data_IF_966018149906
#
_entry.id   IF_966018149906
#
_cell.length_a   1.000
_cell.length_b   1.000
_cell.length_c   1.000
_cell.angle_alpha   90.00
_cell.angle_beta   90.00
_cell.angle_gamma   90.00
#
_symmetry.space_group_name_H-M   'P 1'
#
loop_
_entity.id
_entity.type
_entity.pdbx_description
1 polymer ?
#
# COMPACT_ATOMS: atom_id res chain seq x y z
N UNK A 1 -5.82 4.33 3.89
CA UNK A 1 -4.87 3.12 3.34
C UNK A 1 -6.02 1.88 3.61
N UNK A 2 -5.72 1.25 2.82
CA UNK A 2 -6.15 -0.09 1.75
C UNK A 2 -5.38 -0.95 1.71
N UNK A 3 -5.39 -1.96 2.65
CA UNK A 3 -4.58 -3.01 2.88
C UNK A 3 -4.61 -4.23 2.07
N UNK A 4 -4.56 -4.37 0.19
CA UNK A 4 -5.25 -5.72 -0.60
C UNK A 4 -3.81 -6.56 -0.60
N UNK A 5 -3.99 -7.96 -0.51
CA UNK A 5 -3.30 -8.34 -0.70
C UNK A 5 -3.28 -9.56 -1.82
N UNK A 6 -1.87 -9.55 -2.60
CA UNK A 6 -1.77 -10.03 -4.26
C UNK A 6 -0.79 -10.84 -4.16
N UNK A 7 -1.18 -11.84 -5.40
CA UNK A 7 -0.29 -12.66 -5.60
C UNK A 7 0.45 -12.41 -6.54
N UNK A 8 2.22 -12.35 -6.76
CA UNK A 8 2.67 -12.08 -7.78
C UNK A 8 4.09 -13.32 -7.78
N UNK A 9 3.73 -13.84 -8.71
CA UNK A 9 4.71 -15.04 -9.38
C UNK A 9 4.91 -16.18 -8.18
N UNK A 10 3.25 -16.39 -7.56
CA UNK A 10 3.24 -17.52 -6.81
C UNK A 10 3.98 -16.76 -5.06
N UNK A 11 4.01 -15.78 -4.85
CA UNK A 11 4.49 -14.78 -3.33
C UNK A 11 3.76 -14.42 -3.23
N UNK A 12 2.63 -14.28 -2.30
CA UNK A 12 2.21 -13.54 -1.17
C UNK A 12 2.70 -11.87 -1.17
N UNK A 13 2.12 -10.83 -1.40
CA UNK A 13 2.54 -9.58 -1.35
C UNK A 13 1.87 -8.59 -0.57
N UNK A 14 2.27 -7.55 0.06
CA UNK A 14 1.24 -6.42 0.56
C UNK A 14 1.32 -5.35 -0.32
N UNK A 15 -0.05 -5.30 -1.51
CA UNK A 15 0.19 -3.81 -1.65
C UNK A 15 -0.68 -3.04 -0.86
N UNK A 16 -0.11 -1.75 -0.83
CA UNK A 16 -0.40 -0.32 0.09
C UNK A 16 -0.92 0.59 -0.92
N UNK A 17 -2.53 0.62 -1.21
CA UNK A 17 -2.86 2.17 -1.61
C UNK A 17 -3.07 3.17 -1.27
N UNK A 18 -2.57 4.13 -1.65
CA UNK A 18 -2.68 5.74 -1.31
C UNK A 18 -3.58 5.95 -2.15
N UNK A 19 -4.86 6.46 -1.45
CA UNK A 19 -6.21 7.70 -1.85
C UNK A 19 -5.82 8.43 -1.11
N UNK A 20 -6.24 9.78 -2.37
CA UNK A 20 -6.69 11.49 -1.80
C UNK A 20 -7.83 11.48 -1.09
N UNK A 21 -8.14 12.61 -0.50
CA UNK A 21 -9.67 12.92 -0.51
C UNK A 21 -10.88 12.44 -1.44
N UNK A 22 -10.49 12.95 -2.42
CA UNK A 22 -11.45 12.51 -4.30
C UNK A 22 -11.13 11.45 -4.34
N UNK A 23 -10.76 10.42 -3.32
CA UNK A 23 -11.16 8.50 -4.02
C UNK A 23 -9.97 8.88 -5.10
N UNK A 24 -9.52 9.53 -5.56
CA UNK A 24 -8.45 9.26 -6.67
C UNK A 24 -6.88 8.62 -5.88
N UNK A 25 -6.57 7.84 -6.69
CA UNK A 25 -5.47 6.48 -6.58
C UNK A 25 -4.23 7.55 -6.58
N UNK A 26 -3.34 8.04 -5.55
CA UNK A 26 -2.41 9.05 -5.95
C UNK A 26 -0.64 7.81 -6.22
N UNK A 27 -0.67 6.72 -5.36
CA UNK A 27 0.64 5.93 -4.77
C UNK A 27 0.05 4.32 -4.52
N UNK A 28 1.03 3.57 -5.17
CA UNK A 28 1.01 2.91 -5.02
C UNK A 28 2.41 2.14 -4.46
N UNK A 29 2.59 0.95 -3.32
CA UNK A 29 3.42 1.05 -2.47
C UNK A 29 3.58 -0.77 -2.47
N UNK A 30 4.08 -1.99 -2.88
CA UNK A 30 4.50 -3.67 -2.47
C UNK A 30 5.44 -3.86 -2.00
N UNK A 31 5.18 -4.36 -1.17
CA UNK A 31 6.35 -5.22 -0.26
C UNK A 31 5.82 -6.26 0.48
N UNK A 32 7.28 -7.36 -0.12
CA UNK A 32 6.83 -9.00 0.36
C UNK A 32 6.62 -9.26 2.13
N UNK A 33 6.97 -7.55 2.36
CA UNK A 33 7.17 -8.23 4.07
C UNK A 33 6.50 -7.30 4.89
N UNK A 34 5.38 -7.48 5.95
CA UNK A 34 4.69 -6.53 6.13
C UNK A 34 5.34 -5.53 7.01
N UNK A 35 5.40 -4.50 6.20
CA UNK A 35 6.47 -3.47 6.43
C UNK A 35 5.38 -1.87 7.50
N UNK A 36 4.92 -2.52 8.84
CA UNK A 36 4.07 -1.32 9.46
C UNK A 36 4.30 0.26 9.41
N UNK A 37 5.92 0.25 8.91
CA UNK A 37 6.43 1.70 8.73
C UNK A 37 5.99 2.44 7.26
N UNK A 38 6.18 1.48 6.04
CA UNK A 38 5.52 1.75 4.97
C UNK A 38 3.91 2.51 4.98
N UNK A 39 3.24 1.48 6.01
CA UNK A 39 1.96 2.03 6.25
C UNK A 39 1.78 3.25 7.05
N UNK A 40 2.51 3.40 7.98
CA UNK A 40 2.14 4.81 8.48
C UNK A 40 3.43 6.07 8.01
N UNK A 41 3.60 5.59 6.77
CA UNK A 41 5.16 6.19 6.08
C UNK A 41 3.73 7.31 5.22
N UNK A 42 3.03 6.64 4.72
CA UNK A 42 1.76 7.35 3.84
C UNK A 42 0.83 8.19 4.53
N UNK A 43 0.98 8.09 5.93
CA UNK A 43 0.32 8.97 6.63
C UNK A 43 0.37 10.36 6.16
N UNK A 44 2.11 10.72 6.39
CA UNK A 44 2.78 11.93 5.97
C UNK A 44 3.22 12.80 4.86
N UNK A 45 2.12 12.22 3.93
CA UNK A 45 1.93 13.20 2.81
C UNK A 45 0.40 13.40 2.28
N UNK A 46 0.04 13.42 3.04
CA UNK A 46 -1.56 14.04 3.43
C UNK A 46 -1.89 14.86 3.82
#
# INVERSE_FOLDING_TARGET
MDETYIKIKGEKMYLYRAINFEGNTIAFHLSRKRDVKAAKCIHHFV
#
